data_IF_591668287491
#
_entry.id   IF_591668287491
#
_cell.length_a   1.000
_cell.length_b   1.000
_cell.length_c   1.000
_cell.angle_alpha   90.00
_cell.angle_beta   90.00
_cell.angle_gamma   90.00
#
_symmetry.space_group_name_H-M   'P 1'
#
loop_
_entity.id
_entity.type
_entity.pdbx_description
1 polymer ?
#
# COMPACT_ATOMS: atom_id res chain seq x y z
N UNK A 1 0.92 -36.41 45.99
CA UNK A 1 1.80 -35.60 45.82
C UNK A 1 1.90 -34.27 44.32
N UNK A 2 0.96 -33.19 44.08
CA UNK A 2 0.70 -32.81 43.06
C UNK A 2 1.37 -31.45 43.00
N UNK A 3 2.85 -31.39 42.04
CA UNK A 3 3.06 -30.28 41.84
C UNK A 3 2.60 -29.28 41.15
N UNK A 4 1.82 -28.37 41.41
CA UNK A 4 1.42 -27.10 40.88
C UNK A 4 2.46 -26.67 40.08
N UNK A 5 2.30 -26.20 38.50
CA UNK A 5 3.05 -25.23 38.15
C UNK A 5 2.26 -23.80 38.39
N UNK A 6 3.14 -23.16 38.96
CA UNK A 6 2.85 -21.64 39.40
C UNK A 6 2.94 -21.16 37.83
N UNK A 7 2.27 -20.34 37.60
CA UNK A 7 2.65 -19.10 36.00
C UNK A 7 3.69 -18.24 36.76
N UNK A 8 5.02 -18.20 35.82
CA UNK A 8 5.48 -17.28 36.20
C UNK A 8 5.14 -16.09 35.51
N UNK A 9 4.79 -14.93 36.92
CA UNK A 9 4.84 -13.22 36.55
C UNK A 9 5.72 -13.08 35.63
N UNK A 10 5.05 -12.36 34.74
CA UNK A 10 6.14 -11.55 33.70
C UNK A 10 6.82 -10.34 34.49
N UNK A 11 8.51 -10.73 34.59
CA UNK A 11 9.18 -9.68 35.11
C UNK A 11 9.41 -8.71 34.11
N UNK A 12 8.73 -7.74 34.73
CA UNK A 12 8.60 -6.00 33.99
C UNK A 12 10.18 -5.58 34.41
N UNK A 13 11.12 -6.10 33.46
CA UNK A 13 12.17 -5.50 33.61
C UNK A 13 12.15 -3.91 33.47
N UNK A 14 12.61 -3.06 34.13
CA UNK A 14 12.44 -1.29 34.52
C UNK A 14 13.25 -0.73 33.31
N UNK A 15 12.18 -0.26 32.43
CA UNK A 15 13.26 0.66 30.99
C UNK A 15 14.33 2.08 31.74
N UNK A 16 15.06 1.58 31.88
CA UNK A 16 15.76 2.81 31.84
C UNK A 16 15.76 4.13 31.15
N UNK A 17 15.91 5.03 31.46
CA UNK A 17 15.58 6.60 30.90
C UNK A 17 14.07 7.16 30.80
N UNK A 18 12.91 5.98 31.28
CA UNK A 18 11.70 6.00 31.25
C UNK A 18 11.33 7.62 32.58
N UNK A 19 11.05 7.52 32.98
CA UNK A 19 11.55 8.76 34.24
C UNK A 19 11.62 10.49 33.30
N UNK A 20 13.37 10.03 32.47
CA UNK A 20 13.52 11.17 32.01
C UNK A 20 12.79 11.21 30.88
N UNK A 21 12.80 10.81 29.82
CA UNK A 21 12.03 10.87 29.21
C UNK A 21 10.02 11.46 29.03
N UNK A 22 9.46 10.79 30.04
CA UNK A 22 8.47 11.32 30.45
C UNK A 22 8.48 12.95 30.84
N UNK A 23 9.62 13.28 32.02
CA UNK A 23 9.71 14.57 32.10
C UNK A 23 9.87 15.65 30.77
N UNK A 24 11.10 15.01 30.34
CA UNK A 24 10.97 15.48 28.82
C UNK A 24 10.20 16.07 27.74
N UNK A 25 9.00 14.78 27.78
CA UNK A 25 7.73 14.81 27.22
C UNK A 25 6.76 16.02 28.00
N UNK A 26 6.76 15.80 29.08
CA UNK A 26 6.20 16.97 29.85
C UNK A 26 6.88 18.62 29.62
N UNK A 27 8.06 18.81 29.21
CA UNK A 27 8.54 20.18 28.77
C UNK A 27 8.17 20.64 27.55
N UNK A 28 7.97 19.48 26.60
CA UNK A 28 7.82 19.73 25.70
C UNK A 28 5.80 19.69 25.21
N UNK A 29 5.08 19.41 25.99
CA UNK A 29 4.33 19.80 26.17
C UNK A 29 4.05 21.03 26.50
N UNK A 30 4.52 21.98 27.33
CA UNK A 30 4.41 22.94 28.04
C UNK A 30 5.34 24.14 26.80
N UNK A 31 6.22 23.74 26.21
CA UNK A 31 7.09 24.40 25.59
C UNK A 31 7.45 23.29 24.42
N UNK A 32 6.35 23.80 23.32
CA UNK A 32 6.63 22.98 21.79
C UNK A 32 7.99 23.24 21.10
N UNK A 33 8.93 24.53 21.67
CA UNK A 33 9.31 25.18 21.37
C UNK A 33 11.37 24.42 21.22
N UNK A 34 10.92 23.64 22.25
CA UNK A 34 11.93 22.95 23.11
C UNK A 34 12.42 21.36 22.06
N UNK A 35 13.83 21.23 21.86
CA UNK A 35 14.19 20.69 21.08
C UNK A 35 14.23 19.49 21.52
N UNK A 36 14.27 18.33 20.85
CA UNK A 36 13.90 16.84 21.02
C UNK A 36 15.48 16.36 21.69
N UNK A 37 15.43 15.63 22.92
CA UNK A 37 16.34 15.03 23.29
C UNK A 37 16.73 13.55 22.39
N UNK A 38 17.27 13.72 21.12
CA UNK A 38 16.93 12.10 20.80
C UNK A 38 17.51 11.50 21.53
N UNK A 39 18.70 10.84 22.59
CA UNK A 39 18.91 10.05 22.98
C UNK A 39 18.19 9.26 24.13
N UNK A 40 17.11 10.20 24.31
CA UNK A 40 15.85 9.97 25.38
C UNK A 40 15.03 8.82 25.07
N UNK A 41 14.58 9.39 23.62
CA UNK A 41 13.17 8.43 22.70
C UNK A 41 14.41 7.00 22.44
N UNK A 42 15.60 7.26 21.74
CA UNK A 42 16.96 6.16 21.69
C UNK A 42 16.68 5.20 22.38
N UNK A 43 17.41 5.29 23.68
CA UNK A 43 17.45 4.31 24.79
C UNK A 43 16.12 3.87 25.30
N UNK A 44 14.76 4.77 25.30
CA UNK A 44 13.75 3.80 25.83
C UNK A 44 13.20 3.73 24.36
N UNK A 45 13.18 3.69 23.53
CA UNK A 45 12.42 3.01 22.37
C UNK A 45 13.71 1.42 21.96
N UNK A 46 14.84 1.34 22.09
CA UNK A 46 15.42 -0.06 22.07
C UNK A 46 15.11 -0.94 22.82
N UNK A 47 14.49 -0.44 24.82
CA UNK A 47 13.80 -1.36 25.52
C UNK A 47 11.96 -2.11 25.47
N UNK A 48 11.41 -1.24 24.16
CA UNK A 48 10.13 -1.63 24.32
C UNK A 48 9.91 -2.67 23.45
N UNK A 49 9.25 -4.16 24.26
CA UNK A 49 8.84 -5.16 23.86
C UNK A 49 7.25 -5.34 24.03
N UNK A 50 6.94 -6.26 22.90
CA UNK A 50 5.67 -6.16 23.38
C UNK A 50 4.84 -6.37 24.62
N UNK A 51 5.24 -6.65 25.20
CA UNK A 51 5.26 -6.97 27.05
C UNK A 51 4.96 -5.93 27.35
N UNK A 52 6.18 -4.89 27.43
CA UNK A 52 6.14 -3.83 27.61
C UNK A 52 5.58 -2.95 27.46
N UNK A 53 4.71 -2.97 25.97
CA UNK A 53 4.11 -1.89 25.51
C UNK A 53 2.58 -1.51 25.87
N UNK A 54 1.91 -2.28 26.48
CA UNK A 54 0.58 -1.44 26.82
C UNK A 54 0.48 -1.00 27.97
N UNK A 55 1.22 -1.19 29.24
CA UNK A 55 1.20 -0.43 30.18
C UNK A 55 1.65 0.90 30.11
N UNK A 56 2.29 1.04 29.32
CA UNK A 56 2.81 2.59 29.12
C UNK A 56 1.96 3.13 27.86
N UNK A 57 0.91 2.70 26.98
CA UNK A 57 0.18 3.02 26.60
C UNK A 57 -0.64 4.54 26.81
N UNK A 58 -1.35 4.48 27.94
CA UNK A 58 -2.16 5.42 28.66
C UNK A 58 -1.27 6.23 29.08
N UNK A 59 0.47 6.57 29.56
CA UNK A 59 0.81 7.43 29.68
C UNK A 59 2.03 8.52 28.67
N UNK A 60 2.11 7.11 27.38
CA UNK A 60 3.00 8.06 26.54
C UNK A 60 2.37 8.43 25.11
N UNK A 61 1.27 7.98 24.66
CA UNK A 61 0.44 7.86 24.03
C UNK A 61 -0.46 9.42 23.50
N UNK A 62 -0.82 10.34 24.57
CA UNK A 62 -1.46 11.27 24.73
C UNK A 62 -0.22 12.51 25.20
N UNK A 63 0.89 12.15 25.40
CA UNK A 63 1.71 13.27 25.61
C UNK A 63 2.18 13.36 23.94
N UNK A 64 2.63 12.36 23.11
CA UNK A 64 2.68 12.43 22.07
C UNK A 64 2.42 12.83 21.42
N UNK A 65 1.17 12.55 21.32
CA UNK A 65 0.20 13.04 20.08
C UNK A 65 -0.08 14.89 20.32
N UNK A 66 -0.48 14.77 21.82
CA UNK A 66 -0.33 16.29 21.73
C UNK A 66 0.73 17.03 21.03
N UNK A 67 2.28 16.98 21.56
CA UNK A 67 3.82 17.18 21.11
C UNK A 67 3.27 17.30 19.21
N UNK A 68 3.06 16.19 18.67
CA UNK A 68 2.78 15.80 17.18
C UNK A 68 1.64 17.35 16.85
N UNK A 69 0.65 17.49 17.36
CA UNK A 69 -0.29 18.92 17.16
C UNK A 69 0.31 20.00 17.39
N UNK A 70 1.61 20.14 18.36
CA UNK A 70 2.15 21.55 18.41
C UNK A 70 2.70 22.01 17.90
N UNK A 71 4.09 20.77 17.59
CA UNK A 71 5.53 21.18 17.46
C UNK A 71 6.05 22.02 15.90
N UNK A 72 6.39 22.48 15.52
CA UNK A 72 6.98 23.10 14.16
C UNK A 72 8.10 22.08 14.09
N UNK A 73 9.00 21.64 14.80
CA UNK A 73 10.64 20.57 14.51
C UNK A 73 10.08 19.65 13.61
N UNK A 74 10.84 18.89 13.34
CA UNK A 74 10.39 17.58 12.32
C UNK A 74 10.73 16.49 13.43
N UNK A 75 8.93 15.82 12.94
CA UNK A 75 8.45 14.92 14.07
C UNK A 75 9.71 13.23 14.18
N UNK A 76 9.87 13.17 13.23
CA UNK A 76 10.61 12.02 13.03
C UNK A 76 11.03 11.46 14.27
N UNK A 77 11.58 11.69 15.16
CA UNK A 77 12.18 11.05 16.54
C UNK A 77 11.19 10.65 17.21
N UNK A 78 9.68 11.58 17.04
CA UNK A 78 8.28 11.20 17.75
C UNK A 78 7.99 10.29 17.01
N UNK A 79 7.64 10.20 15.51
CA UNK A 79 6.89 9.21 14.83
C UNK A 79 7.35 7.80 15.04
N UNK A 80 9.06 7.39 15.41
CA UNK A 80 9.38 6.28 15.61
C UNK A 80 8.97 5.76 16.66
N UNK A 81 9.21 6.36 17.94
CA UNK A 81 8.59 5.54 18.95
C UNK A 81 6.97 5.66 19.25
N UNK A 82 6.22 6.67 18.59
CA UNK A 82 4.68 6.11 18.68
C UNK A 82 4.29 4.98 17.55
N UNK A 83 4.88 4.71 16.28
CA UNK A 83 4.94 3.88 15.58
C UNK A 83 4.99 2.67 16.27
N UNK A 84 6.37 2.40 17.23
CA UNK A 84 6.57 1.19 17.93
C UNK A 84 5.57 1.11 19.03
N UNK A 85 5.39 1.73 19.73
CA UNK A 85 3.91 1.93 20.96
C UNK A 85 2.61 1.52 19.97
N UNK A 86 2.25 2.01 19.06
CA UNK A 86 1.37 1.74 18.02
C UNK A 86 1.17 0.48 17.42
N UNK A 87 2.18 -0.68 17.56
CA UNK A 87 2.42 -2.17 16.80
C UNK A 87 1.18 -3.18 17.67
N UNK A 88 0.63 -3.04 18.96
CA UNK A 88 -0.83 -3.82 19.32
C UNK A 88 -1.48 -3.25 19.29
N UNK A 89 -1.94 -2.08 19.07
CA UNK A 89 -3.45 -1.21 19.38
C UNK A 89 -4.15 -1.07 17.73
N UNK A 90 -5.06 -1.23 18.15
CA UNK A 90 -6.07 -2.15 16.92
C UNK A 90 -6.63 -0.83 16.19
N UNK A 91 -6.79 -0.87 14.90
CA UNK A 91 -7.31 0.27 14.33
C UNK A 91 -8.63 0.97 14.52
N UNK A 92 -9.60 0.47 15.08
CA UNK A 92 -10.28 1.26 16.12
C UNK A 92 -10.01 1.99 16.69
N UNK A 93 -8.89 1.34 17.84
CA UNK A 93 -8.77 1.99 19.46
C UNK A 93 -7.61 3.22 18.44
N UNK A 94 -7.04 3.37 17.32
CA UNK A 94 -6.07 3.89 17.18
C UNK A 94 -7.09 5.20 16.75
N UNK A 95 -8.34 5.08 16.05
CA UNK A 95 -9.18 6.02 15.31
C UNK A 95 -9.60 6.66 17.23
N UNK A 96 -9.65 6.24 17.81
CA UNK A 96 -10.09 6.98 19.05
C UNK A 96 -9.35 7.88 19.42
N UNK A 97 -7.95 8.03 19.41
CA UNK A 97 -6.57 8.86 19.33
C UNK A 97 -6.53 9.83 18.36
N UNK A 98 -6.28 9.30 17.25
CA UNK A 98 -6.14 10.08 16.04
C UNK A 98 -7.66 10.29 15.35
N UNK A 99 -8.17 10.94 15.25
CA UNK A 99 -9.40 11.41 14.35
C UNK A 99 -9.25 11.37 13.05
N UNK A 100 -10.64 11.35 12.08
CA UNK A 100 -10.36 11.65 10.37
C UNK A 100 -9.76 12.67 10.14
N UNK A 101 -10.07 13.74 11.03
CA UNK A 101 -9.00 15.26 11.25
C UNK A 101 -7.80 15.22 11.28
N UNK A 102 -7.12 14.51 12.43
CA UNK A 102 -5.94 14.13 12.84
C UNK A 102 -5.31 13.29 11.57
N UNK A 103 -5.70 12.07 10.83
CA UNK A 103 -5.04 11.62 9.77
C UNK A 103 -5.10 12.61 8.60
N UNK A 104 -5.92 13.51 8.39
CA UNK A 104 -5.65 14.42 7.78
C UNK A 104 -4.72 15.26 7.34
N UNK A 105 -4.47 16.12 8.57
CA UNK A 105 -3.37 17.00 8.81
C UNK A 105 -2.08 16.31 8.32
N UNK A 106 -2.29 14.81 9.08
CA UNK A 106 -0.44 14.28 9.21
C UNK A 106 -0.33 13.32 7.38
N UNK A 107 -1.43 13.70 6.76
CA UNK A 107 -1.51 12.89 5.29
C UNK A 107 -1.04 14.40 4.32
N UNK A 108 -1.42 15.39 4.65
CA UNK A 108 -1.38 16.78 3.97
C UNK A 108 -0.02 17.27 4.75
N UNK A 109 0.63 17.08 5.82
CA UNK A 109 1.87 17.42 5.99
C UNK A 109 3.04 17.46 5.12
N UNK A 110 4.16 18.42 4.95
CA UNK A 110 4.89 18.37 4.64
C UNK A 110 6.27 17.37 4.61
N UNK A 111 5.85 16.91 5.96
CA UNK A 111 7.14 16.11 6.55
C UNK A 111 6.46 14.60 6.55
N UNK A 112 7.66 14.30 5.96
CA UNK A 112 7.72 12.43 5.53
C UNK A 112 7.30 12.01 6.55
N UNK A 113 7.43 12.36 7.80
CA UNK A 113 7.42 10.87 8.62
C UNK A 113 6.24 10.96 9.50
N UNK A 114 5.55 12.54 9.18
CA UNK A 114 4.09 12.39 9.54
C UNK A 114 3.31 11.44 8.56
N UNK A 115 3.28 11.65 7.33
CA UNK A 115 2.63 10.92 6.02
C UNK A 115 2.56 9.48 6.44
N UNK A 116 4.16 8.99 6.25
CA UNK A 116 4.23 7.55 7.16
C UNK A 116 3.65 7.04 7.91
N UNK A 117 3.21 7.58 9.32
CA UNK A 117 2.68 7.95 10.39
C UNK A 117 1.20 7.64 10.07
N UNK A 118 0.47 8.35 9.42
CA UNK A 118 -0.90 8.08 9.06
C UNK A 118 -0.76 7.00 8.31
N UNK A 119 0.13 7.04 7.35
CA UNK A 119 0.14 5.46 6.65
C UNK A 119 -0.25 4.34 7.45
N UNK A 120 0.95 4.37 8.12
CA UNK A 120 1.00 3.11 9.25
C UNK A 120 -0.34 2.93 9.87
N UNK A 121 -0.79 3.95 10.51
CA UNK A 121 -2.15 3.86 11.03
C UNK A 121 -3.63 3.43 9.88
N UNK A 122 -3.39 3.79 8.78
CA UNK A 122 -4.07 3.19 8.29
C UNK A 122 -4.05 2.06 7.57
N UNK A 123 -2.57 1.39 7.79
CA UNK A 123 -2.57 0.13 7.24
C UNK A 123 -2.79 -0.85 7.96
N UNK A 124 -3.33 -0.90 9.48
CA UNK A 124 -4.24 -1.38 10.93
C UNK A 124 -4.99 -1.82 10.42
N UNK A 125 -6.09 -1.03 9.20
CA UNK A 125 -7.52 -1.28 8.46
C UNK A 125 -6.99 -2.85 8.20
N UNK A 126 -6.09 -3.25 7.28
CA UNK A 126 -5.84 -4.59 6.77
C UNK A 126 -5.63 -5.85 7.28
N UNK A 127 -6.11 -5.43 8.65
CA UNK A 127 -5.83 -6.53 9.48
C UNK A 127 -7.27 -7.35 9.68
N UNK A 128 -8.06 -6.80 9.00
CA UNK A 128 -9.85 -7.25 9.01
C UNK A 128 -10.38 -6.52 7.96
N UNK A 129 -11.29 -7.54 7.57
CA UNK A 129 -12.29 -6.75 6.62
C UNK A 129 -13.68 -5.61 7.33
N UNK A 130 -13.98 -6.04 8.17
CA UNK A 130 -14.88 -4.92 9.28
C UNK A 130 -13.54 -3.59 9.31
N UNK A 131 -12.09 -3.78 9.61
CA UNK A 131 -11.64 -2.75 9.84
C UNK A 131 -11.65 -1.80 8.37
N UNK A 132 -11.56 -2.53 7.11
CA UNK A 132 -10.99 -1.82 5.54
C UNK A 132 -12.09 -1.30 4.92
N UNK A 133 -13.70 -1.94 5.72
CA UNK A 133 -14.96 -1.43 5.44
C UNK A 133 -15.06 -0.05 6.21
N UNK A 134 -14.93 -0.21 7.39
CA UNK A 134 -14.84 1.16 8.50
C UNK A 134 -14.30 2.41 7.89
N UNK A 135 -12.59 2.51 7.46
CA UNK A 135 -11.95 3.06 6.56
C UNK A 135 -12.54 3.51 4.96
N UNK A 136 -13.57 2.08 4.86
CA UNK A 136 -13.98 2.67 3.00
C UNK A 136 -15.13 3.74 3.19
N UNK A 137 -15.75 3.90 4.96
CA UNK A 137 -16.53 5.05 5.23
C UNK A 137 -16.51 6.37 5.28
N UNK A 138 -15.08 6.37 5.01
CA UNK A 138 -14.06 7.99 5.33
C UNK A 138 -13.76 8.53 3.97
N UNK A 139 -14.29 8.72 3.13
CA UNK A 139 -13.78 9.03 1.79
C UNK A 139 -12.85 10.23 1.44
N UNK A 140 -12.87 11.30 2.66
CA UNK A 140 -12.20 12.23 2.26
C UNK A 140 -10.58 11.87 3.04
N UNK A 141 -10.40 11.10 3.66
CA UNK A 141 -8.89 10.14 4.35
C UNK A 141 -8.65 9.64 3.19
N UNK A 142 -9.17 8.79 2.53
CA UNK A 142 -8.71 7.75 1.32
C UNK A 142 -8.62 9.47 -0.28
N UNK A 143 -8.90 10.33 -0.59
CA UNK A 143 -8.93 11.16 -1.27
C UNK A 143 -7.08 11.75 -0.79
N UNK A 144 -7.18 12.32 0.54
CA UNK A 144 -5.76 12.58 1.16
C UNK A 144 -4.78 11.10 1.06
N UNK A 145 -5.18 10.40 1.18
CA UNK A 145 -4.20 9.32 0.89
C UNK A 145 -3.81 8.95 -0.34
N UNK A 146 -4.40 9.09 -1.54
CA UNK A 146 -4.36 9.07 -3.02
C UNK A 146 -3.43 10.05 -2.87
N UNK A 147 -3.55 11.09 -3.06
CA UNK A 147 -3.13 12.55 -2.96
C UNK A 147 -1.67 12.66 -2.41
N UNK A 148 -1.40 12.40 -1.07
CA UNK A 148 -0.23 11.69 -0.57
C UNK A 148 0.65 11.04 -1.54
N UNK A 149 -0.07 9.56 -1.46
CA UNK A 149 0.70 8.56 -2.12
C UNK A 149 1.48 9.05 -3.61
N UNK A 150 0.44 9.78 -4.38
CA UNK A 150 0.62 10.01 -6.05
C UNK A 150 1.49 11.08 -5.61
N UNK A 151 1.47 12.31 -5.24
CA UNK A 151 2.05 13.50 -4.85
C UNK A 151 3.89 13.41 -3.87
N UNK A 152 3.66 12.91 -3.17
CA UNK A 152 4.69 13.07 -2.28
C UNK A 152 6.22 12.52 -3.50
N UNK A 153 7.18 14.17 -3.26
CA UNK A 153 8.49 13.22 -3.78
C UNK A 153 8.95 12.26 -3.04
N UNK A 154 8.33 11.99 -2.00
CA UNK A 154 9.50 10.73 -1.08
C UNK A 154 9.23 9.38 -1.04
N UNK A 155 10.58 8.92 -1.34
CA UNK A 155 10.69 7.37 -1.31
C UNK A 155 9.91 6.53 -0.61
N UNK A 156 9.97 6.47 0.70
CA UNK A 156 9.34 5.90 1.18
C UNK A 156 7.80 6.13 1.82
N UNK A 157 7.30 7.10 1.32
CA UNK A 157 5.77 7.74 1.25
C UNK A 157 5.48 6.75 0.41
N UNK A 158 5.72 6.93 -0.90
CA UNK A 158 5.62 6.21 -2.29
C UNK A 158 5.43 4.72 -2.00
N UNK A 159 6.54 3.65 -1.12
CA UNK A 159 6.41 2.28 -0.91
C UNK A 159 5.43 2.11 -0.22
N UNK A 160 5.37 2.82 1.22
CA UNK A 160 4.25 2.62 2.09
C UNK A 160 3.26 2.81 1.23
N UNK A 161 2.45 3.74 0.87
CA UNK A 161 1.45 3.89 -0.19
C UNK A 161 1.54 2.95 -0.91
N UNK A 162 2.06 2.12 -1.43
CA UNK A 162 2.17 0.80 -2.42
C UNK A 162 1.85 -0.29 -1.79
N UNK A 163 2.47 -0.65 -0.83
CA UNK A 163 2.11 -1.72 0.35
C UNK A 163 0.85 -1.40 0.82
N UNK A 164 0.29 -0.20 1.06
CA UNK A 164 -0.84 0.13 2.26
C UNK A 164 -2.17 -0.33 1.22
N UNK A 165 -2.40 0.61 0.11
CA UNK A 165 -3.06 0.05 -0.69
C UNK A 165 -3.45 -1.57 -1.28
N UNK A 166 -2.72 -2.09 -1.82
CA UNK A 166 -2.56 -3.73 -2.17
C UNK A 166 -2.68 -4.73 -0.97
N UNK A 167 -2.24 -3.95 0.04
CA UNK A 167 -2.48 -5.10 1.53
C UNK A 167 -4.47 -4.50 2.13
N UNK A 168 -4.57 -3.73 1.93
CA UNK A 168 -5.95 -2.69 2.03
C UNK A 168 -6.81 -3.75 1.01
N UNK A 169 -6.99 -3.71 -0.71
CA UNK A 169 -7.58 -4.25 -1.35
C UNK A 169 -7.80 -5.66 -1.93
N UNK A 170 -6.35 -5.98 -1.04
CA UNK A 170 -6.67 -7.36 -0.52
C UNK A 170 -7.47 -8.51 0.55
N UNK A 171 -7.06 -7.82 1.72
CA UNK A 171 -8.65 -7.76 2.32
C UNK A 171 -10.06 -7.72 2.43
N UNK A 172 -10.39 -6.44 1.82
CA UNK A 172 -11.81 -6.45 1.16
C UNK A 172 -11.70 -7.02 -0.26
N UNK A 173 -11.04 -7.75 -0.86
CA UNK A 173 -11.78 -8.62 -1.89
C UNK A 173 -13.13 -9.53 -1.75
N UNK A 174 -13.80 -9.30 -2.51
CA UNK A 174 -14.69 -10.32 -2.54
C UNK A 174 -14.81 -11.28 -3.03
N UNK A 175 -13.18 -11.67 -3.64
CA UNK A 175 -12.65 -12.75 -4.51
C UNK A 175 -12.20 -13.61 -3.69
N UNK A 176 -12.23 -15.49 -3.62
CA UNK A 176 -11.52 -15.77 -2.20
C UNK A 176 -9.72 -15.30 -2.92
N UNK A 177 -8.69 -15.43 -2.05
CA UNK A 177 -7.46 -15.47 -1.94
C UNK A 177 -7.13 -16.52 -3.46
N UNK A 178 -5.84 -16.22 -3.93
CA UNK A 178 -5.47 -16.67 -5.14
C UNK A 178 -4.85 -17.96 -3.67
N UNK A 179 -5.04 -18.94 -4.11
CA UNK A 179 -4.19 -20.51 -3.15
C UNK A 179 -2.35 -20.23 -3.74
N UNK A 180 -1.72 -20.26 -2.61
CA UNK A 180 -0.82 -19.90 -2.26
C UNK A 180 0.26 -20.14 -3.38
N UNK A 181 0.65 -19.50 -4.00
CA UNK A 181 1.90 -19.39 -5.34
C UNK A 181 2.74 -19.97 -4.57
N UNK A 182 2.97 -20.84 -5.02
CA UNK A 182 4.10 -22.17 -4.74
C UNK A 182 5.35 -21.58 -4.39
N UNK A 183 6.00 -20.32 -5.43
CA UNK A 183 6.79 -20.14 -5.55
C UNK A 183 6.95 -18.67 -5.79
N UNK A 184 7.48 -17.37 -5.52
CA UNK A 184 7.65 -15.91 -5.12
C UNK A 184 7.65 -15.89 -6.78
N UNK A 185 6.46 -15.16 -6.91
CA UNK A 185 6.73 -14.50 -8.80
C UNK A 185 7.93 -13.58 -8.32
N UNK A 186 9.03 -13.29 -8.74
CA UNK A 186 9.96 -12.40 -8.85
C UNK A 186 9.69 -11.82 -10.35
N UNK A 187 9.22 -10.29 -10.32
CA UNK A 187 8.94 -9.39 -10.84
C UNK A 187 10.46 -8.49 -10.70
N UNK A 188 11.45 -8.30 -11.51
CA UNK A 188 12.27 -7.56 -10.86
C UNK A 188 13.17 -7.84 -9.81
N UNK A 189 13.66 -8.95 -9.05
CA UNK A 189 14.00 -9.55 -8.02
C UNK A 189 12.77 -8.80 -6.54
N UNK A 190 11.20 -8.52 -6.61
CA UNK A 190 10.22 -8.05 -5.95
C UNK A 190 9.94 -9.58 -5.97
N UNK A 191 9.80 -10.79 -4.73
CA UNK A 191 9.12 -11.60 -4.55
C UNK A 191 7.44 -11.07 -4.39
N UNK A 192 7.00 -11.41 -5.31
CA UNK A 192 5.42 -11.40 -5.06
C UNK A 192 4.72 -13.00 -3.84
N UNK A 193 4.75 -12.20 -3.01
CA UNK A 193 4.33 -12.75 -1.50
C UNK A 193 2.59 -12.85 -1.45
N UNK A 194 1.94 -13.62 -2.71
CA UNK A 194 0.76 -13.57 -1.82
C UNK A 194 0.58 -14.15 -0.20
N UNK A 195 0.74 -13.50 0.53
CA UNK A 195 0.32 -14.06 1.88
C UNK A 195 0.88 -13.06 3.04
N UNK A 196 0.25 -13.03 4.42
CA UNK A 196 0.93 -12.53 5.74
C UNK A 196 2.03 -13.09 5.78
N UNK A 197 3.44 -12.14 6.00
CA UNK A 197 4.43 -12.84 6.88
C UNK A 197 4.70 -13.79 7.94
N UNK A 198 3.13 -13.71 8.50
CA UNK A 198 2.79 -14.55 9.47
C UNK A 198 1.82 -15.88 9.21
N UNK A 199 2.69 -16.96 9.68
CA UNK A 199 2.28 -18.26 9.24
C UNK A 199 0.86 -18.59 9.84
N UNK A 200 -0.13 -18.50 9.83
CA UNK A 200 -1.31 -18.96 9.95
C UNK A 200 -1.92 -20.31 8.79
N UNK A 201 -1.54 -21.24 9.06
CA UNK A 201 -2.07 -22.63 8.47
C UNK A 201 -3.52 -22.64 7.96
N UNK A 202 -4.08 -22.27 6.18
CA UNK A 202 -5.26 -23.14 6.15
C UNK A 202 -6.34 -22.74 6.37
N UNK A 203 -6.84 -21.60 7.45
CA UNK A 203 -7.73 -21.11 7.25
C UNK A 203 -8.32 -20.53 6.60
N UNK A 204 -9.33 -20.68 5.63
CA UNK A 204 -9.78 -19.66 4.30
C UNK A 204 -10.17 -18.07 5.28
N UNK A 205 -9.26 -17.37 4.86
CA UNK A 205 -9.60 -16.12 5.37
C UNK A 205 -11.06 -15.53 4.64
N UNK A 206 -12.31 -14.76 5.92
CA UNK A 206 -13.59 -14.24 5.83
C UNK A 206 -13.51 -13.53 4.33
N UNK A 207 -14.16 -13.54 2.64
CA UNK A 207 -13.93 -12.57 2.03
C UNK A 207 -14.14 -10.75 2.33
N UNK A 208 -13.53 -10.37 1.90
CA UNK A 208 -13.75 -8.23 2.13
C UNK A 208 -15.73 -8.72 1.83
N UNK A 209 -15.86 -6.82 1.75
CA UNK A 209 -16.97 -6.49 1.21
C UNK A 209 -17.25 -5.88 0.08
N UNK A 210 -15.87 -5.72 -0.54
CA UNK A 210 -15.71 -4.86 -1.92
C UNK A 210 -15.88 -3.28 -1.87
N UNK A 211 -16.48 -2.49 -0.71
CA UNK A 211 -16.79 -1.23 -0.53
C UNK A 211 -15.39 -0.65 -0.86
N UNK A 212 -14.09 -0.61 -0.20
CA UNK A 212 -13.05 -0.10 -0.49
C UNK A 212 -12.43 -0.43 -1.83
N UNK A 213 -12.23 -1.55 -2.88
CA UNK A 213 -12.85 -1.28 -4.31
C UNK A 213 -13.85 -0.63 -4.86
N UNK A 214 -14.93 -0.93 -4.35
CA UNK A 214 -15.86 0.54 -5.00
C UNK A 214 -15.61 1.82 -4.45
N UNK A 215 -15.13 2.23 -3.83
CA UNK A 215 -14.12 3.31 -3.24
C UNK A 215 -13.13 3.80 -4.54
N UNK A 216 -12.46 3.16 -4.51
CA UNK A 216 -11.12 3.31 -5.75
C UNK A 216 -11.76 3.27 -7.07
N UNK A 217 -12.14 2.27 -7.47
CA UNK A 217 -12.52 2.01 -8.68
C UNK A 217 -13.91 3.10 -9.52
N UNK A 218 -15.47 2.95 -8.49
CA UNK A 218 -16.62 3.46 -8.62
C UNK A 218 -16.80 4.93 -8.13
N UNK A 219 -15.96 5.16 -7.47
CA UNK A 219 -16.29 6.64 -6.73
C UNK A 219 -15.55 7.82 -7.88
N UNK A 220 -16.14 8.65 -8.35
CA UNK A 220 -16.13 9.43 -9.34
C UNK A 220 -14.84 10.65 -8.67
N UNK A 221 -15.02 10.93 -7.60
CA UNK A 221 -14.16 11.76 -7.00
C UNK A 221 -12.88 11.50 -7.09
N UNK A 222 -12.46 9.91 -6.27
CA UNK A 222 -11.03 9.34 -6.01
C UNK A 222 -10.47 8.47 -7.16
N UNK A 223 -11.47 8.44 -8.25
CA UNK A 223 -11.11 7.87 -9.12
C UNK A 223 -10.55 8.99 -10.37
N UNK A 224 -11.12 9.88 -10.26
CA UNK A 224 -10.74 11.01 -11.38
C UNK A 224 -9.38 11.97 -10.43
N UNK A 225 -9.32 11.61 -9.15
CA UNK A 225 -8.29 12.00 -8.52
C UNK A 225 -6.86 11.34 -8.46
N UNK A 226 -7.42 10.17 -8.65
CA UNK A 226 -6.03 9.11 -9.63
C UNK A 226 -5.12 9.54 -10.75
N UNK A 227 -6.41 9.50 -11.78
CA UNK A 227 -6.15 10.07 -13.39
C UNK A 227 -5.62 10.99 -13.13
N UNK A 228 -6.05 12.71 -12.69
CA UNK A 228 -5.60 13.70 -12.79
C UNK A 228 -4.18 13.41 -12.31
N UNK A 229 -3.62 12.78 -10.60
CA UNK A 229 -2.36 12.85 -10.33
C UNK A 229 -1.32 12.12 -11.25
N UNK A 230 -1.64 10.99 -11.92
CA UNK A 230 -1.34 10.29 -12.59
C UNK A 230 -1.05 10.81 -14.23
N UNK A 231 -1.65 11.96 -14.67
CA UNK A 231 -1.48 12.82 -15.47
C UNK A 231 -0.25 14.23 -15.30
N UNK A 232 -0.36 14.35 -13.54
CA UNK A 232 0.22 15.42 -13.02
C UNK A 232 -0.26 16.84 -12.62
N UNK A 233 -2.04 16.60 -12.91
CA UNK A 233 -2.77 17.25 -12.14
C UNK A 233 -3.70 17.35 -11.06
N UNK A 234 -3.46 18.25 -9.86
CA UNK A 234 -4.43 18.16 -8.94
C UNK A 234 -5.42 18.66 -9.10
N UNK A 235 -6.45 18.19 -8.69
CA UNK A 235 -7.78 18.92 -8.96
C UNK A 235 -8.15 20.08 -8.20
N UNK A 236 -7.28 20.25 -6.87
CA UNK A 236 -7.03 21.92 -6.08
C UNK A 236 -6.18 22.43 -6.82
N UNK A 237 -5.66 22.90 -8.29
CA UNK A 237 -4.87 23.79 -9.11
C UNK A 237 -3.57 23.60 -8.72
N UNK A 238 -3.08 22.73 -8.06
CA UNK A 238 -1.68 22.22 -8.01
C UNK A 238 -1.36 21.53 -9.41
N UNK A 239 0.42 21.67 -9.42
CA UNK A 239 0.62 20.89 -11.05
C UNK A 239 1.81 19.90 -10.31
N UNK A 240 1.75 19.10 -10.60
CA UNK A 240 2.97 18.39 -10.79
C UNK A 240 4.34 18.53 -11.42
N UNK A 241 5.69 18.62 -10.69
CA UNK A 241 6.69 18.73 -11.77
C UNK A 241 6.71 17.52 -12.55
N UNK A 242 7.13 17.64 -13.90
CA UNK A 242 7.69 16.23 -14.67
C UNK A 242 7.98 15.12 -13.84
N UNK A 243 9.17 15.23 -13.04
CA UNK A 243 9.84 14.03 -11.70
C UNK A 243 8.57 13.57 -10.90
N UNK A 244 8.08 14.25 -10.36
CA UNK A 244 6.51 13.73 -9.57
C UNK A 244 5.73 13.06 -10.89
N UNK A 245 5.43 13.81 -12.04
CA UNK A 245 4.41 13.03 -12.47
C UNK A 245 4.85 11.64 -12.75
N UNK A 246 6.21 11.06 -13.65
CA UNK A 246 7.14 10.19 -13.40
C UNK A 246 7.11 9.40 -12.11
N UNK A 247 7.17 10.05 -10.76
CA UNK A 247 7.11 8.66 -9.66
C UNK A 247 5.64 8.60 -9.74
N UNK A 248 4.62 9.21 -9.78
CA UNK A 248 3.11 8.99 -9.81
C UNK A 248 2.42 7.74 -10.67
N UNK A 249 3.25 8.27 -12.07
CA UNK A 249 3.00 7.10 -12.60
C UNK A 249 3.58 5.87 -12.70
N UNK A 250 4.79 5.95 -11.86
CA UNK A 250 5.86 4.62 -11.91
C UNK A 250 5.57 3.99 -10.54
N UNK A 251 4.22 4.57 -9.48
CA UNK A 251 4.09 3.81 -8.55
C UNK A 251 2.75 3.40 -8.82
N UNK A 252 1.38 3.83 -9.73
CA UNK A 252 0.61 3.00 -10.18
C UNK A 252 0.77 2.27 -11.05
N UNK A 253 1.80 1.86 -11.65
CA UNK A 253 2.16 0.85 -12.74
C UNK A 253 2.74 -0.14 -11.56
N UNK A 254 3.60 -0.10 -10.55
CA UNK A 254 3.99 -0.61 -9.50
C UNK A 254 2.88 -2.11 -8.97
N UNK A 255 1.56 -1.20 -8.25
CA UNK A 255 0.65 -1.58 -7.58
C UNK A 255 -0.53 -2.51 -8.76
N UNK A 256 -0.34 -1.81 -10.07
CA UNK A 256 -1.71 -2.42 -11.36
C UNK A 256 -1.50 -3.88 -11.54
N UNK A 257 -0.48 -4.54 -10.82
CA UNK A 257 -0.33 -5.68 -11.72
C UNK A 257 -0.90 -6.93 -10.55
N UNK A 258 -0.90 -6.29 -9.03
CA UNK A 258 -1.11 -6.97 -8.22
C UNK A 258 -3.05 -6.81 -8.02
N UNK A 259 -3.12 -5.79 -8.32
CA UNK A 259 -4.72 -5.56 -8.24
C UNK A 259 -5.60 -6.12 -8.77
N UNK A 260 -4.75 -6.37 -10.14
CA UNK A 260 -5.65 -6.80 -11.37
C UNK A 260 -5.45 -8.51 -11.55
N UNK A 261 -4.35 -9.36 -10.23
CA UNK A 261 -4.50 -9.97 -10.13
C UNK A 261 -5.28 -10.22 -8.79
N UNK A 262 -6.01 -9.62 -7.84
CA UNK A 262 -6.64 -9.94 -7.28
C UNK A 262 -8.09 -9.86 -7.26
N UNK A 263 -8.82 -9.04 -8.14
CA UNK A 263 -9.86 -8.40 -8.72
C UNK A 263 -9.74 -7.47 -10.13
N UNK A 264 -9.67 -8.28 -11.30
CA UNK A 264 -9.38 -8.11 -12.98
C UNK A 264 -10.23 -7.60 -13.31
N UNK A 265 -11.83 -7.98 -12.80
CA UNK A 265 -13.00 -7.12 -13.10
C UNK A 265 -12.68 -5.65 -12.84
N UNK A 266 -12.38 -5.77 -11.66
CA UNK A 266 -12.95 -3.95 -10.92
C UNK A 266 -11.66 -3.04 -11.52
N UNK A 267 -10.18 -3.52 -12.34
CA UNK A 267 -9.71 -2.73 -12.40
C UNK A 267 -9.67 -2.24 -14.46
N UNK A 268 -10.17 -3.90 -15.15
CA UNK A 268 -10.45 -3.81 -16.00
C UNK A 268 -11.63 -3.17 -16.66
N UNK A 269 -12.71 -3.18 -16.17
CA UNK A 269 -13.83 -2.46 -16.55
C UNK A 269 -13.92 -1.21 -16.68
N UNK A 270 -14.64 -0.26 -17.75
CA UNK A 270 -14.88 1.19 -17.98
C UNK A 270 -15.88 1.28 -16.99
N UNK A 271 -15.54 2.59 -16.28
CA UNK A 271 -16.31 3.55 -15.07
C UNK A 271 -16.93 4.37 -15.44
N UNK A 272 -18.52 4.65 -14.92
CA UNK A 272 -19.31 5.02 -15.69
C UNK A 272 -20.00 4.83 -16.86
N UNK A 273 -21.34 4.86 -17.23
CA UNK A 273 -22.53 4.55 -18.34
C UNK A 273 -21.72 5.80 -19.61
N UNK A 274 -20.84 6.60 -19.28
CA UNK A 274 -20.35 7.54 -20.56
C UNK A 274 -19.75 7.06 -21.12
N UNK A 275 -19.98 7.61 -22.97
CA UNK A 275 -19.64 6.89 -24.17
C UNK A 275 -17.84 7.97 -24.08
N UNK A 276 -16.89 7.43 -23.05
CA UNK A 276 -15.76 7.85 -23.29
C UNK A 276 -14.85 6.81 -22.12
N UNK A 277 -16.07 6.22 -21.58
CA UNK A 277 -15.14 5.26 -20.31
C UNK A 277 -14.01 4.02 -20.42
N UNK A 278 -13.01 4.62 -20.06
CA UNK A 278 -11.24 4.58 -19.96
C UNK A 278 -11.53 3.64 -18.24
N UNK A 279 -11.05 2.29 -18.30
CA UNK A 279 -10.54 1.72 -17.27
C UNK A 279 -9.21 2.06 -16.80
N UNK A 280 -8.93 2.08 -15.03
CA UNK A 280 -7.81 2.22 -14.93
C UNK A 280 -6.58 1.16 -15.56
N UNK A 281 -7.09 -0.07 -15.37
CA UNK A 281 -6.04 -0.80 -16.52
C UNK A 281 -5.32 -0.15 -18.01
N UNK A 282 -6.68 0.21 -18.76
CA UNK A 282 -6.72 0.52 -20.09
C UNK A 282 -5.86 1.61 -19.92
N UNK A 283 -6.11 2.72 -19.09
CA UNK A 283 -5.09 4.21 -18.52
C UNK A 283 -3.79 4.00 -18.61
N UNK A 284 -3.37 3.11 -17.35
CA UNK A 284 -2.15 2.69 -17.31
C UNK A 284 -1.39 2.08 -18.48
N UNK A 285 -1.73 1.09 -19.13
CA UNK A 285 -1.45 0.37 -20.18
C UNK A 285 -1.33 1.23 -21.00
N UNK A 286 -2.44 2.27 -22.45
CA UNK A 286 -2.27 2.73 -23.10
C UNK A 286 -1.69 4.12 -22.91
N UNK A 287 -2.46 5.04 -22.19
CA UNK A 287 -2.52 6.46 -22.22
C UNK A 287 -1.92 7.17 -20.71
N UNK A 288 -1.30 6.39 -20.27
CA UNK A 288 -0.44 7.44 -19.10
C UNK A 288 0.81 7.85 -19.23
N UNK A 289 1.46 6.69 -20.04
CA UNK A 289 2.81 6.97 -20.01
C UNK A 289 3.34 7.62 -21.31
N UNK A 290 3.72 8.89 -21.94
CA UNK A 290 4.57 9.54 -22.27
C UNK A 290 5.79 8.13 -23.00
N UNK A 291 5.49 7.36 -23.85
CA UNK A 291 6.51 6.58 -24.59
C UNK A 291 8.28 7.09 -25.11
N UNK A 292 8.15 8.37 -24.98
CA UNK A 292 9.20 9.22 -25.49
C UNK A 292 10.07 9.28 -24.35
N UNK A 293 9.74 8.83 -22.87
CA UNK A 293 10.63 9.04 -21.83
C UNK A 293 11.32 8.20 -21.72
N UNK A 294 12.31 7.21 -22.15
CA UNK A 294 12.80 6.15 -21.81
C UNK A 294 12.98 5.30 -20.88
N UNK A 295 12.68 6.05 -20.24
CA UNK A 295 12.90 5.50 -18.48
C UNK A 295 11.64 5.08 -17.93
N UNK A 296 10.54 5.95 -17.96
CA UNK A 296 9.38 5.64 -18.29
C UNK A 296 8.75 4.47 -19.11
N UNK A 297 9.37 4.27 -20.31
CA UNK A 297 8.99 3.33 -21.41
C UNK A 297 9.61 1.85 -20.62
N UNK A 298 10.97 1.73 -20.22
CA UNK A 298 11.31 0.50 -19.46
C UNK A 298 10.56 0.57 -18.41
N UNK A 299 9.69 1.26 -17.64
CA UNK A 299 8.88 0.88 -16.06
C UNK A 299 7.71 0.61 -16.66
N UNK A 300 7.11 1.13 -17.92
CA UNK A 300 6.21 0.29 -18.88
C UNK A 300 6.10 -0.87 -19.28
N UNK A 301 7.24 -1.50 -19.85
CA UNK A 301 7.44 -2.70 -19.96
C UNK A 301 7.70 -3.99 -18.34
N UNK A 302 8.45 -2.87 -17.81
CA UNK A 302 8.69 -3.87 -16.15
C UNK A 302 6.73 -4.28 -15.67
N UNK A 303 5.92 -3.20 -16.09
CA UNK A 303 4.79 -3.31 -15.84
C UNK A 303 4.22 -4.32 -16.68
N UNK A 304 4.46 -4.15 -17.95
CA UNK A 304 3.66 -5.81 -18.89
C UNK A 304 4.01 -6.90 -18.41
N UNK A 305 5.11 -6.92 -18.12
CA UNK A 305 5.86 -8.57 -17.82
C UNK A 305 5.52 -8.42 -16.11
N UNK A 306 5.09 -7.92 -15.57
CA UNK A 306 4.08 -7.98 -14.06
C UNK A 306 3.72 -8.75 -14.28
N UNK A 307 2.25 -7.77 -15.32
CA UNK A 307 0.90 -8.06 -15.49
C UNK A 307 1.08 -8.74 -15.81
N UNK A 308 1.40 -9.74 -17.38
CA UNK A 308 1.03 -10.79 -18.25
C UNK A 308 1.44 -12.30 -17.08
N UNK A 309 2.78 -11.83 -16.02
CA UNK A 309 3.14 -12.99 -15.30
C UNK A 309 2.02 -13.01 -14.24
N UNK A 310 1.51 -12.41 -13.48
CA UNK A 310 0.50 -12.97 -12.48
C UNK A 310 -0.91 -13.08 -12.96
N UNK A 311 -1.27 -12.76 -14.11
CA UNK A 311 -2.46 -13.24 -15.27
C UNK A 311 -2.75 -14.50 -15.19
N UNK A 312 -1.73 -14.55 -15.87
CA UNK A 312 -0.94 -16.02 -16.12
C UNK A 312 -1.02 -16.84 -15.03
N UNK A 313 -0.90 -16.87 -14.01
CA UNK A 313 -1.30 -17.79 -12.68
C UNK A 313 -2.77 -17.16 -12.20
N UNK A 314 -3.09 -16.15 -12.42
CA UNK A 314 -4.74 -16.33 -12.57
C UNK A 314 -5.86 -17.30 -13.21
N UNK A 315 -5.16 -17.46 -14.21
CA UNK A 315 -6.04 -18.05 -15.62
C UNK A 315 -5.63 -19.39 -15.07
N UNK A 316 -4.46 -20.00 -14.62
CA UNK A 316 -4.26 -21.54 -14.42
C UNK A 316 -4.92 -21.89 -12.98
N UNK A 317 -5.14 -21.20 -12.49
CA UNK A 317 -5.86 -21.58 -11.46
C UNK A 317 -7.71 -21.72 -11.53
N UNK A 318 -7.88 -21.45 -12.62
CA UNK A 318 -9.34 -21.49 -12.69
C UNK A 318 -10.22 -20.81 -12.66
N UNK A 319 -11.14 -20.09 -13.34
CA UNK A 319 -12.31 -19.24 -13.01
C UNK A 319 -12.85 -19.11 -14.12
N UNK A 320 -14.58 -18.35 -13.77
CA UNK A 320 -15.23 -18.03 -14.48
C UNK A 320 -15.03 -17.06 -15.94
N UNK A 321 -13.86 -15.96 -15.06
CA UNK A 321 -13.62 -15.03 -15.71
C UNK A 321 -12.17 -15.17 -17.07
N UNK A 322 -11.40 -16.25 -16.96
CA UNK A 322 -10.52 -16.11 -17.22
C UNK A 322 -10.61 -16.06 -19.32
N UNK A 323 -11.82 -16.10 -19.76
CA UNK A 323 -11.82 -15.25 -21.23
C UNK A 323 -11.89 -14.56 -21.09
N UNK A 324 -12.26 -13.31 -19.85
CA UNK A 324 -12.59 -12.02 -19.98
C UNK A 324 -11.55 -11.50 -19.43
N UNK A 325 -10.45 -11.98 -18.95
CA UNK A 325 -9.06 -11.52 -18.83
C UNK A 325 -8.21 -11.97 -20.10
N UNK A 326 -8.13 -13.11 -21.30
CA UNK A 326 -7.54 -13.29 -21.88
C UNK A 326 -7.35 -12.62 -22.96
N UNK A 327 -9.07 -12.22 -23.00
CA UNK A 327 -9.63 -11.42 -24.62
C UNK A 327 -9.43 -9.50 -24.00
N UNK A 328 -9.35 -9.39 -23.10
CA UNK A 328 -8.96 -8.10 -22.35
C UNK A 328 -7.47 -7.63 -22.39
N UNK A 329 -6.65 -8.92 -22.35
CA UNK A 329 -5.21 -8.58 -22.08
C UNK A 329 -4.44 -8.61 -23.43
N UNK A 330 -4.98 -9.82 -24.31
CA UNK A 330 -5.02 -9.56 -25.75
C UNK A 330 -5.05 -8.31 -26.91
N UNK A 331 -6.45 -7.60 -26.07
CA UNK A 331 -6.69 -6.04 -26.81
C UNK A 331 -5.81 -5.35 -26.47
N UNK A 332 -5.79 -5.33 -25.14
CA UNK A 332 -4.39 -4.29 -24.44
C UNK A 332 -2.97 -4.40 -25.25
N UNK A 333 -2.58 -5.68 -25.09
CA UNK A 333 -1.05 -5.86 -25.50
C UNK A 333 -1.34 -5.60 -26.74
N UNK A 334 -2.42 -5.76 -27.77
CA UNK A 334 -2.47 -5.42 -29.60
C UNK A 334 -2.08 -4.31 -29.51
N UNK A 335 -2.82 -3.18 -28.80
CA UNK A 335 -2.86 -1.86 -29.17
C UNK A 335 -1.56 -1.00 -28.32
N UNK A 336 -0.81 -1.77 -27.47
CA UNK A 336 0.35 -1.22 -26.51
C UNK A 336 1.35 -1.63 -27.74
N UNK A 337 1.50 -2.85 -28.37
CA UNK A 337 2.33 -3.44 -29.56
C UNK A 337 2.44 -3.00 -30.76
N UNK A 338 1.37 -1.76 -31.06
CA UNK A 338 1.35 -1.59 -32.54
C UNK A 338 2.66 -1.06 -33.33
N UNK A 339 2.76 -0.05 -32.42
CA UNK A 339 4.41 0.51 -32.85
C UNK A 339 5.06 1.05 -31.35
N UNK A 340 5.52 -0.31 -31.19
CA UNK A 340 5.99 -0.71 -29.91
C UNK A 340 6.37 -2.28 -29.79
N UNK A 341 7.54 -2.55 -31.18
CA UNK A 341 8.93 -3.64 -30.73
C UNK A 341 9.29 -3.59 -29.68
N UNK A 342 10.20 -3.00 -29.02
CA UNK A 342 10.58 -3.26 -27.59
C UNK A 342 9.96 -3.97 -26.82
N UNK A 343 8.58 -3.39 -26.46
CA UNK A 343 7.48 -3.76 -25.71
C UNK A 343 7.56 -5.19 -26.54
N UNK A 344 7.22 -5.49 -27.71
CA UNK A 344 6.51 -6.85 -27.94
C UNK A 344 7.38 -8.12 -28.01
N UNK A 345 9.02 -7.11 -28.04
CA UNK A 345 9.99 -8.36 -27.84
C UNK A 345 10.63 -8.84 -26.72
N UNK A 346 10.53 -7.51 -25.55
CA UNK A 346 10.31 -8.06 -24.10
C UNK A 346 9.73 -8.94 -23.69
N UNK A 347 7.88 -8.87 -24.35
CA UNK A 347 7.10 -9.90 -23.78
C UNK A 347 7.20 -11.15 -24.12
N UNK A 348 7.62 -11.24 -25.59
CA UNK A 348 7.97 -12.41 -26.62
C UNK A 348 9.15 -13.36 -25.78
N UNK A 349 10.05 -12.50 -25.37
CA UNK A 349 11.33 -13.15 -24.65
C UNK A 349 11.46 -13.01 -23.33
N UNK A 350 10.12 -12.80 -22.48
CA UNK A 350 10.05 -13.00 -21.12
C UNK A 350 10.25 -14.83 -20.24
N UNK A 351 9.33 -15.38 -21.40
CA UNK A 351 9.81 -17.02 -20.95
C UNK A 351 11.01 -17.72 -20.66
N UNK A 352 12.30 -16.72 -21.62
CA UNK A 352 13.26 -17.05 -21.34
C UNK A 352 14.43 -16.73 -20.01
N UNK A 353 13.72 -15.54 -19.86
CA UNK A 353 14.15 -15.16 -18.09
C UNK A 353 13.47 -15.32 -17.02
N UNK A 354 12.54 -16.48 -17.10
CA UNK A 354 11.91 -16.42 -15.73
C UNK A 354 12.48 -18.47 -15.61
N UNK A 355 12.26 -18.45 -14.73
CA UNK A 355 12.62 -20.27 -14.00
C UNK A 355 11.77 -20.99 -14.63
N UNK A 356 13.03 -22.12 -14.84
CA UNK A 356 12.92 -23.46 -15.85
C UNK A 356 11.45 -23.72 -15.62
N UNK A 357 10.83 -23.67 -14.31
CA UNK A 357 9.55 -24.29 -13.82
C UNK A 357 8.39 -23.48 -14.48
N UNK A 358 8.43 -22.53 -14.63
CA UNK A 358 6.87 -21.25 -14.98
C UNK A 358 7.27 -21.27 -16.39
N UNK A 359 8.21 -21.49 -17.36
CA UNK A 359 8.66 -21.08 -18.40
C UNK A 359 7.83 -21.58 -19.76
N UNK A 360 7.68 -22.30 -19.55
CA UNK A 360 6.59 -23.53 -20.71
C UNK A 360 5.32 -22.89 -20.67
N UNK A 361 4.58 -23.06 -19.25
CA UNK A 361 2.88 -22.15 -19.48
C UNK A 361 2.81 -20.68 -19.58
N UNK A 362 4.17 -19.96 -19.20
CA UNK A 362 4.44 -18.51 -19.68
C UNK A 362 3.91 -18.32 -21.31
N UNK A 363 5.39 -18.97 -22.24
CA UNK A 363 5.40 -19.47 -23.09
C UNK A 363 3.98 -19.63 -23.75
N UNK A 364 3.19 -20.56 -23.55
CA UNK A 364 2.08 -20.64 -24.05
C UNK A 364 1.35 -19.37 -23.52
N UNK A 365 1.26 -18.85 -22.93
CA UNK A 365 0.11 -18.04 -22.44
C UNK A 365 0.42 -16.45 -23.21
N UNK A 366 1.63 -16.43 -23.62
CA UNK A 366 2.21 -15.22 -23.83
C UNK A 366 2.12 -15.87 -25.61
N UNK A 367 2.30 -16.59 -26.11
CA UNK A 367 1.99 -16.86 -27.62
C UNK A 367 0.34 -16.55 -27.60
N UNK A 368 -0.72 -16.90 -26.85
CA UNK A 368 -2.11 -16.98 -27.03
C UNK A 368 -2.36 -15.22 -26.75
N UNK A 369 -1.71 -14.73 -26.27
CA UNK A 369 -2.31 -12.88 -25.67
C UNK A 369 -1.31 -11.92 -26.68
N UNK A 370 -0.01 -12.27 -27.23
CA UNK A 370 0.53 -11.65 -28.44
C UNK A 370 0.95 -12.13 -30.40
N UNK A 371 -0.35 -12.85 -30.05
CA UNK A 371 -0.19 -13.53 -31.44
C UNK A 371 -1.00 -12.13 -32.43
#
# INVERSE_FOLDING_TARGET
MSGGVVPVAASNVPISGLPELLAHLDVLVEDPATPFEAKLFDDVELQLTEASIPPLLPTLLPKLTSILKTTQQDPKILVSLILKLLTPVSFSQTLTLADESSLIAALSSPAPSANVLAMAILHKAASSASDAAQLASMPRVLEELIRTWLSSPDVQVGEKGNKLLGDLLEVDSEIPALQEVRHAVTVDGVAWSSGPVNGQNGSRRPTGSGQLWQRITNDSSIFNLLLSLAKGQDPSGATLTAHQTSLAQGRVLRVLPRLAALDFGRVARPLGGGDQGQSLLHFASISMVDKKDMLMHLTLIDYFEALVSLLRIRVDQGGVDNSFITLTLRRIIEEATTDDNVLKAALLGLPDRTVPEEADGLRAFVQDIVS
#
